data_IF_218136867411
#
_entry.id   IF_218136867411
#
_cell.length_a   1.000
_cell.length_b   1.000
_cell.length_c   1.000
_cell.angle_alpha   90.00
_cell.angle_beta   90.00
_cell.angle_gamma   90.00
#
_symmetry.space_group_name_H-M   'P 1'
#
loop_
_entity.id
_entity.type
_entity.pdbx_description
1 polymer ?
#
# COMPACT_ATOMS: atom_id res chain seq x y z
N UNK A 1 -12.35 -24.22 2.57
CA UNK A 1 -11.21 -22.93 2.30
C UNK A 1 -12.19 -21.92 1.78
N UNK A 2 -11.63 -20.74 1.97
CA UNK A 2 -12.39 -19.54 1.32
C UNK A 2 -11.99 -19.49 0.23
N UNK A 3 -12.12 -19.89 -0.70
CA UNK A 3 -11.40 -20.11 -2.47
C UNK A 3 -11.50 -18.55 -2.61
N UNK A 4 -12.27 -17.24 -2.35
CA UNK A 4 -11.99 -15.72 -3.03
C UNK A 4 -11.63 -14.69 -1.61
N UNK A 5 -10.96 -13.97 -2.02
CA UNK A 5 -10.43 -12.88 -0.87
C UNK A 5 -11.06 -11.64 -1.96
N UNK A 6 -11.77 -10.83 -1.17
CA UNK A 6 -12.08 -9.41 -1.29
C UNK A 6 -11.50 -8.76 -0.37
N UNK A 7 -10.59 -7.83 -0.92
CA UNK A 7 -9.88 -6.26 -0.36
C UNK A 7 -10.66 -5.43 -0.51
N UNK A 8 -11.38 -4.75 0.70
CA UNK A 8 -11.40 -3.16 1.01
C UNK A 8 -10.75 -2.19 1.82
N UNK A 9 -11.41 -0.95 1.66
CA UNK A 9 -10.22 0.26 2.10
C UNK A 9 -10.20 -0.04 3.55
N UNK A 10 -11.89 0.03 4.20
CA UNK A 10 -11.86 -0.15 5.25
C UNK A 10 -12.56 -1.04 6.14
N UNK A 11 -12.08 -0.88 7.72
CA UNK A 11 -13.04 -2.07 8.44
C UNK A 11 -14.17 -2.41 8.24
N UNK A 12 -14.80 -1.20 8.32
CA UNK A 12 -16.56 -0.71 8.45
C UNK A 12 -17.37 -1.54 7.32
N UNK A 13 -16.71 -1.48 6.13
CA UNK A 13 -16.96 -1.85 4.58
C UNK A 13 -16.37 -3.54 4.73
N UNK A 14 -15.33 -4.02 4.86
CA UNK A 14 -15.06 -5.29 5.59
C UNK A 14 -16.11 -5.95 5.93
N UNK A 15 -16.76 -5.36 7.49
CA UNK A 15 -18.09 -6.09 8.18
C UNK A 15 -19.24 -5.92 7.72
N UNK A 16 -19.58 -4.93 6.64
CA UNK A 16 -20.92 -5.10 6.10
C UNK A 16 -20.53 -5.98 5.12
N UNK A 17 -19.53 -5.87 3.89
CA UNK A 17 -19.92 -6.99 3.09
C UNK A 17 -19.62 -8.23 3.46
N UNK A 18 -18.94 -8.80 4.42
CA UNK A 18 -18.95 -10.09 4.61
C UNK A 18 -20.42 -10.31 5.11
N UNK A 19 -21.65 -9.74 5.85
CA UNK A 19 -22.47 -9.68 6.17
C UNK A 19 -23.76 -10.14 4.67
N UNK A 20 -23.04 -9.88 3.64
CA UNK A 20 -24.08 -10.21 2.59
C UNK A 20 -23.23 -10.79 1.74
N UNK A 21 -22.12 -11.57 1.65
CA UNK A 21 -21.47 -12.32 1.21
C UNK A 21 -21.09 -13.98 1.67
N UNK A 22 -21.30 -14.97 1.41
CA UNK A 22 -21.30 -16.52 1.90
C UNK A 22 -19.61 -16.73 2.21
N UNK A 23 -20.38 -17.47 3.07
CA UNK A 23 -18.95 -17.91 3.97
C UNK A 23 -17.69 -18.37 3.73
N UNK A 24 -17.69 -18.74 2.21
CA UNK A 24 -16.86 -19.16 0.90
C UNK A 24 -15.37 -17.41 0.36
N UNK A 25 -16.21 -16.58 1.24
CA UNK A 25 -15.53 -15.17 0.70
C UNK A 25 -14.63 -14.88 1.91
N UNK A 26 -13.26 -14.55 2.05
CA UNK A 26 -12.65 -13.69 2.94
C UNK A 26 -12.56 -12.32 2.74
N UNK A 27 -13.16 -11.55 3.44
CA UNK A 27 -13.11 -10.16 3.54
C UNK A 27 -11.83 -9.24 4.28
N UNK A 28 -11.17 -8.74 3.85
CA UNK A 28 -10.14 -8.10 4.15
C UNK A 28 -9.80 -6.63 4.26
N UNK A 29 -9.50 -5.66 5.09
CA UNK A 29 -9.55 -4.00 4.76
C UNK A 29 -7.85 -3.78 4.43
N UNK A 30 -7.44 -3.21 3.59
CA UNK A 30 -6.10 -2.35 2.97
C UNK A 30 -6.01 -1.51 4.51
N UNK A 31 -6.82 -0.69 5.04
CA UNK A 31 -6.91 0.03 6.27
C UNK A 31 -6.16 1.21 5.26
N UNK A 32 -6.74 1.47 4.18
CA UNK A 32 -6.56 2.98 3.37
C UNK A 32 -5.34 2.44 2.13
N UNK A 33 -4.32 3.48 2.03
CA UNK A 33 -2.92 2.96 1.06
C UNK A 33 -2.24 2.30 1.68
N UNK A 34 -1.72 1.65 0.70
CA UNK A 34 -1.03 0.54 1.00
C UNK A 34 0.72 0.84 0.64
N UNK A 35 0.89 1.94 -0.24
CA UNK A 35 2.06 2.63 -0.90
C UNK A 35 1.77 4.37 -0.38
N UNK A 36 3.27 4.96 -0.82
CA UNK A 36 3.04 6.26 -0.76
C UNK A 36 4.40 6.47 -1.08
N UNK A 37 4.78 8.01 -1.89
CA UNK A 37 5.63 8.41 -1.36
C UNK A 37 6.95 8.56 -0.66
N UNK A 38 8.02 8.46 -0.38
CA UNK A 38 9.00 8.41 0.86
C UNK A 38 8.78 9.44 1.62
N UNK A 39 8.25 9.23 2.74
CA UNK A 39 8.23 10.71 3.83
C UNK A 39 9.40 10.90 4.31
N UNK A 40 10.00 10.15 4.65
CA UNK A 40 11.77 9.98 5.26
C UNK A 40 12.82 9.75 4.78
N UNK A 41 13.67 9.89 4.89
CA UNK A 41 15.58 9.58 4.01
C UNK A 41 15.56 8.22 4.36
N UNK A 42 14.91 7.61 5.56
CA UNK A 42 14.84 5.70 6.06
C UNK A 42 13.66 5.50 5.74
N UNK A 43 12.75 5.66 4.81
CA UNK A 43 11.79 5.13 4.10
C UNK A 43 12.44 4.75 2.61
N UNK A 44 13.51 5.12 2.34
CA UNK A 44 14.16 5.02 0.93
C UNK A 44 14.69 3.69 0.86
N UNK A 45 14.31 2.60 -0.36
CA UNK A 45 14.92 1.31 -0.73
C UNK A 45 16.81 1.56 -0.36
N UNK A 46 17.61 0.62 0.05
CA UNK A 46 19.00 0.46 -0.46
C UNK A 46 19.37 0.74 -1.73
N UNK A 47 18.08 0.50 -2.96
CA UNK A 47 18.62 0.79 -4.23
C UNK A 47 18.97 2.17 -4.58
N UNK A 48 17.81 3.08 -4.33
CA UNK A 48 17.79 3.95 -4.69
C UNK A 48 18.20 5.23 -3.65
N UNK A 49 19.00 4.72 -2.46
CA UNK A 49 19.55 5.99 -1.96
C UNK A 49 20.77 6.84 -2.23
N UNK A 50 21.17 6.33 -3.43
CA UNK A 50 22.41 6.88 -3.71
C UNK A 50 21.56 7.95 -4.71
N UNK A 51 20.23 7.96 -5.19
CA UNK A 51 19.88 9.15 -6.17
C UNK A 51 19.08 10.23 -5.64
N UNK A 52 19.47 11.31 -6.00
CA UNK A 52 19.38 12.57 -5.25
C UNK A 52 17.60 12.76 -5.01
N UNK A 53 16.92 12.28 -6.51
CA UNK A 53 15.61 12.38 -6.27
C UNK A 53 14.90 11.72 -5.61
N UNK A 54 15.35 10.37 -4.83
CA UNK A 54 14.85 9.65 -4.10
C UNK A 54 14.15 10.17 -3.03
N UNK A 55 14.65 11.29 -2.13
CA UNK A 55 14.00 11.72 -0.89
C UNK A 55 12.83 12.81 -1.23
N UNK A 56 12.60 13.36 -2.80
CA UNK A 56 11.55 14.17 -3.40
C UNK A 56 10.35 12.70 -3.55
N UNK A 57 11.04 11.52 -3.89
CA UNK A 57 10.19 10.66 -4.32
C UNK A 57 9.91 10.34 -5.47
N UNK A 58 10.03 11.70 -6.52
CA UNK A 58 9.42 11.55 -7.77
C UNK A 58 10.56 12.11 -9.35
N UNK A 59 11.14 11.55 -9.91
CA UNK A 59 12.33 11.82 -10.93
C UNK A 59 12.17 12.64 -11.85
N UNK A 60 12.46 13.94 -11.62
CA UNK A 60 12.06 14.68 -12.87
C UNK A 60 12.72 14.51 -14.36
N UNK A 61 13.92 13.85 -14.24
CA UNK A 61 14.51 13.74 -15.12
C UNK A 61 14.10 12.77 -16.26
N UNK A 62 13.13 11.86 -15.79
CA UNK A 62 13.10 10.26 -16.00
C UNK A 62 11.32 10.12 -15.87
N UNK A 63 10.56 10.97 -16.83
CA UNK A 63 9.35 11.30 -17.12
C UNK A 63 8.75 10.95 -15.67
N UNK A 64 8.97 11.18 -14.64
CA UNK A 64 8.23 11.80 -13.56
C UNK A 64 7.65 10.39 -12.48
N UNK A 65 8.80 9.28 -12.71
CA UNK A 65 8.87 8.21 -12.27
C UNK A 65 8.72 8.21 -10.76
N UNK A 66 7.87 7.63 -10.33
CA UNK A 66 7.47 7.86 -8.80
C UNK A 66 8.51 6.68 -7.88
N UNK A 67 8.73 6.66 -6.55
CA UNK A 67 9.17 5.76 -5.81
C UNK A 67 8.67 5.74 -4.66
N UNK A 68 7.38 4.54 -5.15
CA UNK A 68 6.71 3.86 -4.46
C UNK A 68 6.80 3.33 -2.73
N UNK A 69 7.28 3.47 -1.92
CA UNK A 69 7.87 2.56 -0.75
C UNK A 69 6.42 1.81 0.24
N UNK A 70 6.34 0.92 0.64
CA UNK A 70 5.34 0.46 1.74
C UNK A 70 5.43 1.16 3.23
N UNK A 71 5.16 1.76 3.94
CA UNK A 71 5.31 2.74 4.97
C UNK A 71 5.66 1.47 5.96
N UNK A 72 6.13 2.44 6.81
CA UNK A 72 6.09 1.50 8.75
C UNK A 72 5.18 0.81 8.90
N UNK A 73 3.94 1.57 9.36
CA UNK A 73 2.88 1.43 9.63
C UNK A 73 1.91 0.17 8.88
N UNK A 74 2.34 0.11 7.76
CA UNK A 74 1.71 -1.09 7.01
C UNK A 74 2.41 -1.87 6.88
N UNK A 75 3.97 -2.49 7.09
CA UNK A 75 4.47 -3.67 7.60
C UNK A 75 3.69 -4.21 8.68
N UNK A 76 3.50 -5.23 8.34
CA UNK A 76 3.03 -6.14 9.30
C UNK A 76 3.68 -6.89 9.35
#
# INVERSE_FOLDING_TARGET
MPNTLVIVESPTKARTIRGFLPRTFRVEASMGHVRDLPNNASEIPASHKAEKWAKTGVNTEKDFEPLYVVPKDKKK
#
